data_IF_658911651951
#
_entry.id   IF_658911651951
#
_cell.length_a   1.000
_cell.length_b   1.000
_cell.length_c   1.000
_cell.angle_alpha   90.00
_cell.angle_beta   90.00
_cell.angle_gamma   90.00
#
_symmetry.space_group_name_H-M   'P 1'
#
loop_
_entity.id
_entity.type
_entity.pdbx_description
1 polymer ?
#
# COMPACT_ATOMS: atom_id res chain seq x y z
N UNK A 1 0.12 96.10 22.39
CA UNK A 1 0.45 95.57 23.54
C UNK A 1 0.95 94.32 23.18
N UNK A 2 1.98 93.72 23.39
CA UNK A 2 3.49 93.84 24.00
C UNK A 2 2.43 93.43 25.72
N UNK A 3 2.65 92.17 26.31
CA UNK A 3 4.21 91.71 27.03
C UNK A 3 4.49 90.61 26.69
N UNK A 4 6.47 91.09 26.74
CA UNK A 4 6.51 89.11 27.20
C UNK A 4 7.07 88.74 28.31
N UNK A 5 7.34 87.64 28.86
CA UNK A 5 8.07 87.28 29.79
C UNK A 5 8.23 85.65 29.41
N UNK A 6 9.60 85.56 29.30
CA UNK A 6 10.86 85.11 29.89
C UNK A 6 11.22 84.43 30.97
N UNK A 7 11.03 83.05 30.87
CA UNK A 7 12.34 82.15 31.47
C UNK A 7 12.28 81.73 33.27
N UNK A 8 11.57 80.42 33.43
CA UNK A 8 12.37 79.80 34.53
C UNK A 8 12.56 78.41 33.94
N UNK A 9 13.36 77.99 33.89
CA UNK A 9 14.39 76.42 33.59
C UNK A 9 13.90 76.11 35.10
N UNK A 10 13.71 74.68 35.04
CA UNK A 10 13.77 73.78 35.79
C UNK A 10 13.85 72.15 35.06
N UNK A 11 15.13 72.19 35.12
CA UNK A 11 15.84 70.59 34.70
C UNK A 11 15.20 69.73 35.50
N UNK A 12 14.06 69.08 35.26
CA UNK A 12 13.60 67.44 35.86
C UNK A 12 14.42 66.78 35.55
N UNK A 13 15.58 66.11 35.51
CA UNK A 13 16.19 64.89 35.09
C UNK A 13 15.41 63.58 35.25
N UNK A 14 14.79 63.59 33.84
CA UNK A 14 13.87 62.35 33.41
C UNK A 14 14.47 61.05 33.43
N UNK A 15 14.66 60.81 34.67
CA UNK A 15 15.36 59.08 34.94
C UNK A 15 14.69 58.51 33.75
N UNK A 16 15.05 57.64 33.50
CA UNK A 16 14.29 56.53 32.62
C UNK A 16 13.75 55.21 33.93
N UNK A 17 12.44 54.96 33.62
CA UNK A 17 11.83 54.22 34.69
C UNK A 17 12.50 53.06 34.65
N UNK A 18 13.28 52.52 35.24
CA UNK A 18 13.76 51.21 35.76
C UNK A 18 12.78 50.54 35.33
N UNK A 19 12.96 49.45 34.57
CA UNK A 19 11.94 47.99 34.42
C UNK A 19 11.76 47.42 35.88
N UNK A 20 10.38 47.67 36.15
CA UNK A 20 10.18 47.19 37.39
C UNK A 20 10.46 45.54 37.22
N UNK A 21 11.58 45.31 38.60
CA UNK A 21 12.57 43.75 38.66
C UNK A 21 11.40 42.45 38.39
N UNK A 22 9.61 42.99 38.79
CA UNK A 22 8.66 42.14 38.88
C UNK A 22 7.99 41.45 36.89
N UNK A 23 8.22 42.60 36.07
CA UNK A 23 8.15 42.78 34.26
C UNK A 23 8.63 41.89 33.85
N UNK A 24 10.27 41.02 34.34
CA UNK A 24 10.55 39.34 33.39
C UNK A 24 9.87 38.74 33.36
N UNK A 25 9.88 38.16 35.31
CA UNK A 25 8.95 37.01 35.57
C UNK A 25 7.67 36.88 34.90
N UNK A 26 6.87 38.46 35.07
CA UNK A 26 5.51 38.49 34.25
C UNK A 26 5.58 38.11 32.85
N UNK A 27 6.62 38.45 32.53
CA UNK A 27 6.54 38.29 30.71
C UNK A 27 6.82 37.04 30.44
N UNK A 28 7.58 36.21 31.53
CA UNK A 28 8.10 34.74 30.91
C UNK A 28 6.62 34.06 31.06
N UNK A 29 6.15 34.21 32.44
CA UNK A 29 4.68 33.30 33.08
C UNK A 29 3.23 33.84 31.41
N UNK A 30 3.10 34.73 31.16
CA UNK A 30 2.36 35.68 30.13
C UNK A 30 2.82 34.53 28.90
N UNK A 31 3.96 34.39 28.71
CA UNK A 31 4.87 33.50 27.18
C UNK A 31 4.11 31.90 27.36
N UNK A 32 4.62 31.30 28.58
CA UNK A 32 4.34 30.13 28.99
C UNK A 32 2.49 29.82 28.81
N UNK A 33 2.21 30.63 29.19
CA UNK A 33 0.53 30.46 29.18
C UNK A 33 0.01 30.42 28.06
N UNK A 34 0.41 31.48 26.86
CA UNK A 34 0.17 31.80 25.94
C UNK A 34 0.52 30.33 25.10
N UNK A 35 1.55 29.67 25.14
CA UNK A 35 2.12 28.42 24.76
C UNK A 35 1.05 27.26 25.55
N UNK A 36 1.46 27.10 26.25
CA UNK A 36 0.66 26.11 27.12
C UNK A 36 -0.84 26.16 26.63
N UNK A 37 -1.67 27.46 26.53
CA UNK A 37 -2.89 27.38 25.56
C UNK A 37 -2.89 26.67 24.03
N UNK A 38 -1.97 27.26 23.13
CA UNK A 38 -1.47 27.33 21.65
C UNK A 38 -1.72 25.07 21.82
N UNK A 39 -0.37 24.70 22.70
CA UNK A 39 -0.36 23.74 22.70
C UNK A 39 -1.52 22.59 23.17
N UNK A 40 -2.93 22.83 24.23
CA UNK A 40 -3.80 22.43 24.30
C UNK A 40 -4.61 22.54 23.28
N UNK A 41 -4.67 23.59 22.36
CA UNK A 41 -5.42 23.48 21.12
C UNK A 41 -5.02 22.76 20.08
N UNK A 42 -3.95 22.52 20.35
CA UNK A 42 -2.81 21.88 19.02
C UNK A 42 -3.38 20.36 19.38
N UNK A 43 -3.57 19.83 20.25
CA UNK A 43 -3.42 18.71 21.29
C UNK A 43 -5.07 17.69 20.79
N UNK A 44 -6.05 19.18 21.16
CA UNK A 44 -7.94 18.95 21.20
C UNK A 44 -7.94 18.31 19.69
N UNK A 45 -7.15 19.30 18.45
CA UNK A 45 -7.66 19.48 17.20
C UNK A 45 -6.96 17.95 17.00
N UNK A 46 -5.71 17.64 17.29
CA UNK A 46 -5.02 16.51 16.49
C UNK A 46 -5.94 14.92 17.28
N UNK A 47 -6.67 15.22 18.51
CA UNK A 47 -7.59 14.15 18.87
C UNK A 47 -8.90 14.02 17.99
N UNK A 48 -9.36 15.12 17.86
CA UNK A 48 -10.50 15.02 17.46
C UNK A 48 -10.27 14.35 15.75
N UNK A 49 -8.71 14.45 14.87
CA UNK A 49 -7.96 14.18 13.93
C UNK A 49 -7.99 12.24 14.22
N UNK A 50 -7.45 12.15 15.15
CA UNK A 50 -7.17 10.71 15.21
C UNK A 50 -8.52 9.72 15.48
N UNK A 51 -10.02 10.38 16.20
CA UNK A 51 -10.96 9.94 16.90
C UNK A 51 -11.84 9.98 15.12
N UNK A 52 -11.55 11.02 13.85
CA UNK A 52 -12.47 10.51 12.69
C UNK A 52 -11.47 9.35 12.00
N UNK A 53 -9.90 9.12 12.14
CA UNK A 53 -9.43 8.51 11.45
C UNK A 53 -9.80 6.31 12.02
N UNK A 54 -10.10 6.94 12.84
CA UNK A 54 -10.42 5.78 13.57
C UNK A 54 -11.04 5.14 13.13
N UNK A 55 -12.64 5.85 13.23
CA UNK A 55 -13.78 5.65 12.90
C UNK A 55 -13.78 5.79 11.11
N UNK A 56 -12.65 5.86 10.30
CA UNK A 56 -13.00 5.66 8.49
C UNK A 56 -12.37 4.47 8.67
N UNK A 57 -11.17 3.65 9.65
CA UNK A 57 -10.55 2.50 9.35
C UNK A 57 -11.53 1.65 9.93
N UNK A 58 -12.49 1.68 11.09
CA UNK A 58 -13.05 0.63 12.02
C UNK A 58 -14.77 0.80 10.41
N UNK A 59 -14.94 1.53 10.24
CA UNK A 59 -15.49 1.55 8.55
C UNK A 59 -15.28 0.43 7.67
N UNK A 60 -14.45 1.08 7.28
CA UNK A 60 -13.75 0.23 5.93
C UNK A 60 -13.61 -1.21 6.22
N UNK A 61 -12.61 -1.49 7.77
CA UNK A 61 -12.51 -2.42 8.11
C UNK A 61 -13.84 -3.68 7.93
N UNK A 62 -14.96 -3.13 8.81
CA UNK A 62 -15.90 -3.70 8.44
C UNK A 62 -16.90 -3.68 7.29
N UNK A 63 -16.85 -2.95 6.46
CA UNK A 63 -16.84 -2.83 5.23
C UNK A 63 -16.03 -4.55 4.37
N UNK A 64 -15.04 -4.11 4.34
CA UNK A 64 -13.75 -5.38 3.88
C UNK A 64 -14.15 -7.11 4.55
N UNK A 65 -14.37 -6.75 5.85
CA UNK A 65 -14.72 -8.26 6.05
C UNK A 65 -16.13 -8.67 5.54
N UNK A 66 -17.00 -7.90 5.49
CA UNK A 66 -18.60 -7.91 5.56
C UNK A 66 -18.60 -8.96 3.71
N UNK A 67 -16.93 -8.16 2.59
CA UNK A 67 -17.30 -8.61 2.03
C UNK A 67 -16.86 -9.78 1.62
N UNK A 68 -15.61 -10.04 1.87
CA UNK A 68 -14.60 -11.39 2.60
C UNK A 68 -15.86 -12.42 2.41
N UNK A 69 -16.91 -12.10 4.14
CA UNK A 69 -17.80 -13.46 4.48
C UNK A 69 -18.73 -13.62 3.20
N UNK A 70 -19.19 -12.57 2.46
CA UNK A 70 -20.32 -12.67 1.43
C UNK A 70 -19.39 -13.42 0.81
N UNK A 71 -17.86 -13.22 -0.09
CA UNK A 71 -17.22 -13.74 -1.15
C UNK A 71 -17.03 -15.19 -0.56
N UNK A 72 -16.64 -15.92 1.01
CA UNK A 72 -16.75 -16.93 1.40
C UNK A 72 -18.25 -17.63 1.35
N UNK A 73 -19.24 -17.62 0.95
CA UNK A 73 -20.61 -17.95 1.31
C UNK A 73 -20.92 -18.49 -0.14
N UNK A 74 -20.79 -17.27 -1.35
CA UNK A 74 -20.55 -17.69 -2.57
C UNK A 74 -19.85 -18.60 -3.00
N UNK A 75 -18.44 -19.02 -2.50
CA UNK A 75 -18.21 -20.41 -3.12
C UNK A 75 -18.02 -21.24 -1.75
N UNK A 76 -18.99 -21.10 -1.05
CA UNK A 76 -19.22 -22.72 -0.44
C UNK A 76 -20.59 -22.70 -0.93
N UNK A 77 -21.48 -21.83 -1.43
CA UNK A 77 -22.48 -22.35 -2.36
C UNK A 77 -22.36 -22.93 -3.49
N UNK A 78 -21.22 -22.64 -4.29
CA UNK A 78 -20.92 -23.01 -5.37
C UNK A 78 -20.47 -24.29 -5.02
N UNK A 79 -19.31 -24.82 -3.86
CA UNK A 79 -19.37 -26.34 -3.29
C UNK A 79 -20.23 -26.77 -3.45
N UNK A 80 -21.52 -26.64 -2.78
CA UNK A 80 -22.94 -27.38 -2.56
C UNK A 80 -23.17 -27.90 -4.07
N UNK A 81 -23.71 -26.63 -5.09
CA UNK A 81 -23.96 -26.63 -6.63
C UNK A 81 -22.94 -27.43 -7.17
N UNK A 82 -21.66 -27.61 -6.88
CA UNK A 82 -20.78 -28.34 -7.85
C UNK A 82 -21.24 -29.95 -7.75
N UNK A 83 -21.60 -30.52 -8.91
CA UNK A 83 -21.85 -31.84 -8.68
C UNK A 83 -20.17 -32.70 -8.18
N UNK A 84 -20.02 -33.77 -7.91
CA UNK A 84 -19.26 -34.35 -8.23
C UNK A 84 -18.49 -35.37 -9.27
N UNK A 85 -19.41 -34.47 -10.57
CA UNK A 85 -19.10 -35.72 -11.21
C UNK A 85 -17.66 -35.17 -12.02
N UNK A 86 -16.95 -35.81 -12.55
CA UNK A 86 -15.28 -35.86 -13.08
C UNK A 86 -16.27 -34.65 -14.78
N UNK A 87 -15.75 -33.74 -14.47
CA UNK A 87 -15.15 -32.94 -16.26
C UNK A 87 -14.68 -33.88 -16.85
N UNK A 88 -15.22 -34.77 -17.30
CA UNK A 88 -15.09 -35.52 -18.85
C UNK A 88 -15.52 -34.59 -19.91
N UNK A 89 -15.18 -33.69 -20.09
CA UNK A 89 -15.33 -33.37 -21.80
C UNK A 89 -14.66 -31.92 -21.97
N UNK A 90 -13.98 -32.37 -22.92
CA UNK A 90 -13.45 -31.33 -24.23
C UNK A 90 -12.20 -29.77 -23.74
N UNK A 91 -11.60 -30.97 -23.22
CA UNK A 91 -10.21 -30.16 -23.37
C UNK A 91 -9.52 -30.56 -24.70
N UNK A 92 -9.21 -29.89 -25.86
CA UNK A 92 -8.96 -30.69 -26.73
C UNK A 92 -7.34 -31.20 -26.70
N UNK A 93 -7.41 -32.44 -26.97
CA UNK A 93 -5.83 -33.44 -27.17
C UNK A 93 -4.95 -32.74 -27.96
N UNK A 94 -3.98 -32.09 -27.29
CA UNK A 94 -2.69 -32.26 -28.07
C UNK A 94 -2.15 -33.33 -28.39
N UNK A 95 -2.29 -33.73 -30.08
CA UNK A 95 -1.54 -34.49 -30.02
C UNK A 95 0.09 -34.69 -30.21
N UNK A 96 0.45 -35.26 -28.92
CA UNK A 96 1.84 -35.79 -28.67
C UNK A 96 1.27 -36.96 -28.05
N UNK A 97 2.07 -37.93 -28.64
CA UNK A 97 1.85 -39.27 -28.15
C UNK A 97 3.34 -39.58 -27.76
N UNK A 98 2.82 -39.23 -26.25
CA UNK A 98 3.68 -39.78 -25.66
C UNK A 98 2.83 -39.46 -23.77
N UNK A 99 2.57 -40.67 -23.13
CA UNK A 99 1.90 -40.65 -21.81
C UNK A 99 3.37 -40.06 -21.10
N UNK A 100 3.70 -38.70 -21.03
CA UNK A 100 3.71 -37.49 -19.86
C UNK A 100 3.22 -38.17 -18.71
N UNK A 101 4.30 -38.73 -17.76
CA UNK A 101 4.13 -38.77 -16.18
C UNK A 101 3.29 -37.25 -15.47
N UNK A 102 2.40 -37.31 -15.76
CA UNK A 102 1.66 -36.24 -15.08
C UNK A 102 0.34 -36.29 -14.50
N UNK A 103 0.34 -35.43 -13.06
CA UNK A 103 -0.84 -35.39 -12.36
C UNK A 103 -2.04 -34.28 -13.14
N UNK A 104 -3.42 -35.28 -13.01
CA UNK A 104 -4.25 -34.28 -13.63
C UNK A 104 -4.64 -34.13 -11.81
N UNK A 105 -4.53 -32.84 -11.65
CA UNK A 105 -5.33 -31.76 -10.10
C UNK A 105 -6.19 -31.35 -10.42
N UNK A 106 -7.71 -31.37 -10.05
CA UNK A 106 -8.33 -31.39 -10.14
C UNK A 106 -8.93 -30.18 -8.89
N UNK A 107 -8.91 -28.72 -9.38
CA UNK A 107 -9.50 -27.58 -8.43
C UNK A 107 -11.06 -27.58 -8.40
N UNK A 108 -11.70 -27.03 -7.21
CA UNK A 108 -12.74 -27.17 -7.49
C UNK A 108 -13.81 -26.03 -7.75
N UNK A 109 -12.75 -24.89 -7.89
CA UNK A 109 -12.72 -23.59 -8.08
C UNK A 109 -12.12 -23.05 -8.92
N UNK A 110 -12.27 -23.31 -10.41
CA UNK A 110 -11.46 -22.57 -11.44
C UNK A 110 -12.11 -21.52 -11.82
N UNK A 111 -11.41 -20.09 -11.16
CA UNK A 111 -11.94 -19.20 -12.13
C UNK A 111 -11.03 -18.73 -13.43
N UNK A 112 -11.83 -17.85 -14.45
CA UNK A 112 -11.23 -17.62 -15.38
C UNK A 112 -9.92 -16.64 -15.56
N UNK A 113 -9.50 -16.54 -14.13
CA UNK A 113 -8.33 -15.63 -13.96
C UNK A 113 -7.17 -17.12 -13.78
N UNK A 114 -7.53 -18.10 -12.54
CA UNK A 114 -6.61 -19.51 -12.62
C UNK A 114 -6.30 -19.77 -13.96
N UNK A 115 -7.28 -20.12 -14.76
CA UNK A 115 -7.19 -21.03 -15.92
C UNK A 115 -6.26 -20.18 -16.66
N UNK A 116 -6.02 -19.21 -17.09
CA UNK A 116 -5.33 -18.22 -17.67
C UNK A 116 -4.09 -17.98 -16.88
N UNK A 117 -3.86 -18.21 -15.27
CA UNK A 117 -2.57 -18.53 -14.79
C UNK A 117 -1.97 -19.57 -15.12
N UNK A 118 -2.90 -20.84 -15.14
CA UNK A 118 -2.28 -21.90 -15.45
C UNK A 118 -1.91 -22.01 -17.08
N UNK A 119 -2.43 -21.71 -18.02
CA UNK A 119 -2.33 -21.25 -19.32
C UNK A 119 -1.12 -20.91 -19.46
N UNK A 120 -1.07 -19.66 -18.81
CA UNK A 120 0.23 -19.05 -19.00
C UNK A 120 1.91 -19.90 -18.18
N UNK A 121 1.40 -20.26 -17.26
CA UNK A 121 2.17 -21.65 -16.33
C UNK A 121 2.78 -22.38 -17.91
N UNK A 122 1.90 -23.15 -18.35
CA UNK A 122 2.43 -24.15 -19.25
C UNK A 122 3.11 -23.30 -20.43
N UNK A 123 2.64 -22.07 -20.84
CA UNK A 123 2.74 -21.54 -22.20
C UNK A 123 4.16 -21.19 -21.66
N UNK A 124 4.04 -20.62 -20.97
CA UNK A 124 5.75 -19.86 -20.54
C UNK A 124 6.79 -20.52 -19.96
N UNK A 125 6.48 -21.22 -18.91
CA UNK A 125 7.28 -21.93 -18.40
C UNK A 125 7.44 -23.45 -18.18
N UNK A 126 6.56 -23.86 -18.92
CA UNK A 126 6.79 -25.67 -18.88
C UNK A 126 7.64 -26.33 -19.74
N UNK A 127 8.47 -25.82 -20.61
CA UNK A 127 9.33 -26.13 -21.39
C UNK A 127 10.49 -24.64 -21.72
N UNK A 128 10.67 -24.29 -19.85
CA UNK A 128 11.48 -23.36 -20.45
C UNK A 128 12.63 -23.72 -20.02
N UNK A 129 13.91 -23.07 -20.83
CA UNK A 129 15.52 -23.46 -20.22
C UNK A 129 15.55 -22.26 -19.17
N UNK A 130 15.96 -23.13 -18.14
CA UNK A 130 16.87 -22.53 -17.27
C UNK A 130 18.26 -21.66 -17.13
N UNK A 131 18.55 -21.76 -18.26
CA UNK A 131 20.11 -20.49 -18.74
C UNK A 131 18.92 -19.00 -19.06
N UNK A 132 18.06 -19.19 -19.99
CA UNK A 132 17.16 -18.31 -20.09
C UNK A 132 15.58 -18.06 -20.20
N UNK A 133 15.30 -17.92 -19.02
CA UNK A 133 14.34 -17.33 -18.24
C UNK A 133 13.48 -16.68 -18.92
N UNK A 134 12.00 -17.49 -19.54
CA UNK A 134 11.34 -16.23 -20.20
C UNK A 134 11.05 -14.81 -19.09
N UNK A 135 11.11 -13.44 -19.77
CA UNK A 135 10.91 -12.20 -19.17
C UNK A 135 9.33 -11.96 -18.62
N UNK A 136 10.09 -11.36 -17.41
CA UNK A 136 8.52 -11.28 -16.57
C UNK A 136 7.32 -10.04 -17.17
N UNK A 137 8.58 -9.06 -17.80
CA UNK A 137 7.31 -8.58 -18.61
C UNK A 137 6.60 -8.92 -19.92
N UNK A 138 7.26 -9.63 -19.99
CA UNK A 138 6.55 -10.46 -21.58
C UNK A 138 5.22 -11.41 -21.40
N UNK A 139 5.71 -11.73 -19.89
CA UNK A 139 4.70 -13.35 -19.12
C UNK A 139 3.42 -12.00 -19.04
N UNK A 140 3.86 -10.67 -17.95
CA UNK A 140 2.86 -10.26 -17.50
C UNK A 140 1.85 -9.30 -18.69
N UNK A 141 2.06 -8.83 -20.02
CA UNK A 141 1.56 -8.63 -20.98
C UNK A 141 0.45 -9.41 -21.66
N UNK A 142 1.36 -10.79 -22.06
CA UNK A 142 0.39 -11.71 -22.57
C UNK A 142 -1.00 -11.98 -21.06
N UNK A 143 -0.26 -12.44 -19.88
CA UNK A 143 -1.47 -12.16 -18.88
C UNK A 143 -2.36 -11.26 -18.97
N UNK A 144 -2.33 -9.75 -19.17
CA UNK A 144 -3.38 -8.91 -19.39
C UNK A 144 -3.85 -8.82 -21.04
N UNK A 145 -3.39 -9.22 -21.82
CA UNK A 145 -3.74 -9.45 -23.15
C UNK A 145 -5.27 -10.57 -22.85
N UNK A 146 -4.84 -11.35 -22.07
CA UNK A 146 -5.95 -12.72 -21.97
C UNK A 146 -7.00 -11.99 -20.96
N UNK A 147 -6.62 -11.08 -20.36
CA UNK A 147 -7.58 -10.68 -18.73
C UNK A 147 -8.19 -9.61 -19.69
N UNK A 148 -7.87 -8.96 -20.70
CA UNK A 148 -8.28 -7.21 -20.90
C UNK A 148 -8.25 -6.60 -20.27
N UNK A 149 -6.83 -6.59 -19.48
CA UNK A 149 -6.45 -5.30 -18.65
C UNK A 149 -6.06 -4.70 -19.59
N UNK A 150 -5.79 -3.16 -18.99
CA UNK A 150 -4.95 -2.00 -19.51
C UNK A 150 -3.47 -1.76 -19.14
N UNK A 151 -2.42 -1.43 -20.33
CA UNK A 151 -1.14 -1.26 -20.07
C UNK A 151 -1.31 0.33 -18.92
N UNK A 152 -0.10 0.41 -18.39
CA UNK A 152 0.26 1.82 -17.39
C UNK A 152 0.43 2.93 -18.82
N UNK A 153 0.49 3.67 -18.00
CA UNK A 153 0.59 5.01 -18.92
C UNK A 153 2.13 4.81 -19.77
N UNK A 154 2.99 4.16 -18.66
CA UNK A 154 4.53 4.14 -19.15
C UNK A 154 4.94 2.75 -20.07
N UNK A 155 3.83 2.67 -20.75
CA UNK A 155 4.04 1.52 -21.30
C UNK A 155 4.24 -0.42 -20.75
N UNK A 156 4.64 -0.19 -19.48
CA UNK A 156 4.67 -1.46 -19.03
C UNK A 156 3.30 -1.89 -18.45
N UNK A 157 3.00 -3.40 -18.54
CA UNK A 157 2.26 -4.29 -18.09
C UNK A 157 1.05 -3.06 -16.52
N UNK A 158 -0.19 -4.08 -16.91
CA UNK A 158 -0.83 -3.38 -15.58
C UNK A 158 -0.20 -4.00 -13.95
N UNK A 159 -0.59 -3.44 -13.33
CA UNK A 159 0.39 -3.50 -11.83
C UNK A 159 -0.41 -5.00 -11.15
N UNK A 160 -1.68 -5.80 -11.91
CA UNK A 160 -2.13 -6.65 -11.82
C UNK A 160 -1.42 -7.58 -12.46
N UNK A 161 -0.83 -7.51 -13.91
CA UNK A 161 -0.47 -8.47 -14.80
C UNK A 161 1.08 -8.85 -14.25
N UNK A 162 1.51 -7.95 -13.66
CA UNK A 162 3.07 -7.40 -13.32
C UNK A 162 2.55 -8.78 -11.79
N UNK A 163 1.91 -8.35 -10.86
CA UNK A 163 1.71 -9.22 -9.46
C UNK A 163 1.29 -10.59 -10.00
N UNK A 164 0.71 -11.03 -10.90
CA UNK A 164 0.47 -12.20 -11.26
C UNK A 164 1.62 -13.02 -12.35
N UNK A 165 2.10 -12.29 -13.39
CA UNK A 165 3.68 -12.77 -13.95
C UNK A 165 4.53 -12.87 -12.95
N UNK A 166 4.58 -12.50 -11.26
CA UNK A 166 5.48 -12.74 -10.12
C UNK A 166 4.83 -13.78 -9.33
N UNK A 167 4.01 -14.16 -9.31
CA UNK A 167 3.49 -15.00 -8.44
C UNK A 167 3.84 -16.41 -9.44
N UNK A 168 3.19 -16.58 -10.87
CA UNK A 168 3.37 -17.59 -11.31
C UNK A 168 4.79 -18.37 -11.53
N UNK A 169 6.16 -17.78 -11.50
CA UNK A 169 7.11 -17.97 -11.23
C UNK A 169 7.69 -18.26 -11.16
N UNK A 170 8.72 -19.82 -11.16
CA UNK A 170 9.09 -21.29 -10.83
C UNK A 170 9.94 -20.69 -9.63
N UNK A 171 10.50 -21.32 -8.01
CA UNK A 171 10.90 -21.00 -7.23
C UNK A 171 12.43 -20.89 -7.89
N UNK A 172 13.08 -21.56 -8.46
CA UNK A 172 14.37 -21.60 -9.12
C UNK A 172 14.72 -20.22 -9.69
N UNK A 173 13.76 -19.52 -10.38
CA UNK A 173 13.91 -18.09 -10.56
C UNK A 173 13.89 -17.46 -9.98
N UNK A 174 12.94 -17.48 -8.58
CA UNK A 174 12.77 -16.98 -7.59
C UNK A 174 14.13 -16.46 -6.74
N UNK A 175 14.64 -17.56 -6.63
CA UNK A 175 15.87 -18.11 -5.83
C UNK A 175 16.80 -16.94 -6.37
N UNK A 176 17.31 -17.13 -7.62
CA UNK A 176 18.55 -16.35 -8.64
C UNK A 176 17.96 -15.07 -8.69
N UNK A 177 16.83 -14.33 -8.71
CA UNK A 177 16.77 -12.94 -8.28
C UNK A 177 17.26 -12.58 -6.88
N UNK A 178 16.58 -13.49 -5.75
CA UNK A 178 17.00 -12.94 -4.33
C UNK A 178 18.97 -13.37 -3.88
N UNK A 179 19.42 -13.98 -4.65
CA UNK A 179 20.85 -13.92 -4.65
C UNK A 179 21.69 -12.90 -4.19
N UNK A 180 21.07 -12.02 -4.94
CA UNK A 180 21.83 -10.56 -5.03
C UNK A 180 21.60 -9.10 -3.31
N UNK A 181 20.38 -10.02 -3.13
CA UNK A 181 19.64 -9.76 -1.82
C UNK A 181 20.04 -10.26 -0.19
N UNK A 182 21.31 -11.82 -0.12
CA UNK A 182 21.26 -12.25 0.10
C UNK A 182 22.65 -11.67 0.74
N UNK A 183 22.78 -10.39 2.12
CA UNK A 183 24.03 -10.35 2.31
C UNK A 183 24.32 -11.68 3.79
N UNK A 184 26.21 -11.79 3.24
CA UNK A 184 26.36 -13.20 3.80
C UNK A 184 26.32 -12.71 5.22
N UNK A 185 25.23 -13.32 6.28
CA UNK A 185 25.57 -12.73 7.45
C UNK A 185 26.52 -14.04 8.10
N UNK A 186 27.45 -12.68 8.50
CA UNK A 186 28.55 -13.01 9.16
C UNK A 186 28.61 -13.81 10.40
N UNK A 187 28.84 -14.87 10.48
CA UNK A 187 28.72 -16.09 11.51
C UNK A 187 29.76 -15.18 12.52
N UNK A 188 28.80 -14.72 13.89
CA UNK A 188 30.22 -14.31 14.88
C UNK A 188 30.15 -15.76 15.74
#
# INVERSE_FOLDING_TARGET
>A
MKELNAWTATEMDSVPPIPSANAVPDRRLRRAEAEVRRLTRCVELKDRQLCELRRALAHSATVHYSFEDRLQRELDSLRIMAPNDGFEEHWGTPASDQPGEGVVVKLPYMTSILSILFDAMCTFWGDCDRDRPPKSATVAHAIDECLGLSSQQNGEASRSGQAYASAIRPDWVKEADNRHHCRPARMR
#
